data_IF_764461276630
#
_entry.id   IF_764461276630
#
_cell.length_a   1.000
_cell.length_b   1.000
_cell.length_c   1.000
_cell.angle_alpha   90.00
_cell.angle_beta   90.00
_cell.angle_gamma   90.00
#
_symmetry.space_group_name_H-M   'P 1'
#
loop_
_entity.id
_entity.type
_entity.pdbx_description
1 polymer ?
#
# COMPACT_ATOMS: atom_id res chain seq x y z
N UNK A 1 13.13 12.33 33.12
CA UNK A 1 12.31 10.74 33.72
C UNK A 1 11.36 10.17 33.20
N UNK A 2 11.17 8.54 32.61
CA UNK A 2 10.19 8.13 32.83
C UNK A 2 8.86 7.94 33.83
N UNK A 3 8.01 8.79 33.25
CA UNK A 3 6.92 9.02 34.21
C UNK A 3 6.24 7.58 33.48
N UNK A 4 6.19 6.37 33.85
CA UNK A 4 5.63 5.06 33.77
C UNK A 4 4.39 5.03 34.33
N UNK A 5 3.54 5.66 34.05
CA UNK A 5 2.12 5.65 33.92
C UNK A 5 1.96 4.45 32.25
N UNK A 6 1.78 3.05 32.76
CA UNK A 6 0.96 1.73 31.59
C UNK A 6 0.11 2.64 30.83
N UNK A 7 0.22 3.07 29.45
CA UNK A 7 -0.29 3.54 28.28
C UNK A 7 -1.55 2.69 28.81
N UNK A 8 -3.16 3.12 29.34
CA UNK A 8 -4.17 2.67 28.83
C UNK A 8 -4.30 2.03 27.98
N UNK A 9 -4.48 0.82 28.02
CA UNK A 9 -5.80 0.04 26.72
C UNK A 9 -6.70 0.01 26.91
N UNK A 10 -7.36 0.54 25.14
CA UNK A 10 -8.32 0.83 24.57
C UNK A 10 -9.12 -0.58 23.67
N UNK A 11 -10.18 -0.93 23.79
CA UNK A 11 -10.87 -1.59 22.78
C UNK A 11 -11.30 -0.86 21.27
N UNK A 12 -11.91 -1.66 20.43
CA UNK A 12 -12.62 -1.03 19.32
C UNK A 12 -13.73 -0.08 19.56
N UNK A 13 -13.88 0.28 18.19
CA UNK A 13 -15.62 1.09 18.53
C UNK A 13 -16.55 -0.20 18.33
N UNK A 14 -17.76 0.22 19.12
CA UNK A 14 -18.65 -0.92 18.21
C UNK A 14 -20.03 0.02 18.02
N UNK A 15 -20.45 0.35 16.86
CA UNK A 15 -21.29 0.18 16.26
C UNK A 15 -22.36 -0.33 16.38
N UNK A 16 -23.50 -0.40 17.34
CA UNK A 16 -24.44 -1.54 17.09
C UNK A 16 -25.08 -2.04 15.84
N UNK A 17 -25.24 -3.11 15.66
CA UNK A 17 -26.10 -3.31 14.33
C UNK A 17 -27.51 -3.06 14.27
N UNK A 18 -28.06 -1.74 13.48
CA UNK A 18 -28.39 -0.61 13.27
C UNK A 18 -28.68 -0.57 11.94
N UNK A 19 -29.30 -0.85 10.94
CA UNK A 19 -29.61 -0.41 9.40
C UNK A 19 -29.25 0.99 9.79
N UNK A 20 -28.47 1.43 9.05
CA UNK A 20 -28.64 3.20 8.94
C UNK A 20 -27.03 3.54 9.49
N UNK A 21 -27.36 5.11 9.83
CA UNK A 21 -26.57 5.07 10.28
C UNK A 21 -26.55 4.96 12.00
N UNK A 22 -25.40 4.68 12.93
CA UNK A 22 -25.68 4.50 14.16
C UNK A 22 -24.23 4.85 15.12
N UNK A 23 -23.79 5.84 15.80
CA UNK A 23 -23.29 5.82 16.96
C UNK A 23 -22.79 5.01 17.82
N UNK A 24 -21.50 5.42 17.83
CA UNK A 24 -20.44 4.32 18.82
C UNK A 24 -21.65 4.10 20.13
N UNK A 25 -21.23 2.77 20.73
CA UNK A 25 -22.45 2.68 21.79
C UNK A 25 -21.29 3.28 22.83
N UNK A 26 -19.87 3.46 22.94
CA UNK A 26 -19.59 3.74 23.85
C UNK A 26 -19.59 5.42 23.90
N UNK A 27 -19.89 6.20 23.17
CA UNK A 27 -20.72 7.64 23.05
C UNK A 27 -18.94 8.35 22.74
N UNK A 28 -18.41 8.03 21.93
CA UNK A 28 -16.78 8.61 21.84
C UNK A 28 -17.72 9.54 20.19
N UNK A 29 -18.56 9.89 19.91
CA UNK A 29 -18.94 10.89 18.93
C UNK A 29 -18.54 10.00 17.76
N UNK A 30 -17.88 9.03 16.92
CA UNK A 30 -17.92 8.42 15.82
C UNK A 30 -18.91 7.79 15.32
N UNK A 31 -19.31 7.46 14.50
CA UNK A 31 -20.29 6.71 13.95
C UNK A 31 -19.86 6.38 12.34
N UNK A 32 -20.88 5.05 11.99
CA UNK A 32 -20.96 4.14 10.95
C UNK A 32 -22.23 4.63 10.05
N UNK A 33 -22.05 4.21 8.90
CA UNK A 33 -23.45 4.27 8.08
C UNK A 33 -23.08 3.87 6.93
N UNK A 34 -24.10 3.59 5.99
CA UNK A 34 -24.56 2.63 4.86
C UNK A 34 -23.09 2.74 3.85
N UNK A 35 -22.27 3.46 3.59
CA UNK A 35 -21.26 3.55 2.99
C UNK A 35 -20.35 3.91 3.06
N UNK A 36 -20.22 4.32 4.32
CA UNK A 36 -18.65 5.09 5.27
C UNK A 36 -18.84 5.34 6.75
N UNK A 37 -17.47 4.84 7.06
CA UNK A 37 -18.04 4.93 8.48
C UNK A 37 -16.87 6.44 8.66
N UNK A 38 -17.39 7.56 9.89
CA UNK A 38 -17.37 8.91 9.45
C UNK A 38 -17.25 9.25 11.06
N UNK A 39 -15.89 9.65 11.93
CA UNK A 39 -16.01 10.25 13.03
C UNK A 39 -15.06 11.66 12.62
N UNK A 40 -15.38 12.68 14.14
CA UNK A 40 -14.46 13.96 14.25
C UNK A 40 -13.14 13.51 13.27
N UNK A 41 -12.49 14.73 12.95
CA UNK A 41 -11.35 14.57 12.35
C UNK A 41 -9.84 14.07 12.92
N UNK A 42 -9.36 12.67 13.16
CA UNK A 42 -8.88 12.31 14.13
C UNK A 42 -9.17 11.44 14.56
N UNK A 43 -10.36 10.49 14.43
CA UNK A 43 -10.85 9.56 15.23
C UNK A 43 -11.15 8.41 14.16
N UNK A 44 -10.46 6.92 14.29
CA UNK A 44 -10.07 5.62 13.12
C UNK A 44 -11.91 5.19 13.76
N UNK A 45 -12.58 5.26 12.28
CA UNK A 45 -14.05 4.33 13.30
C UNK A 45 -13.41 2.71 13.35
N UNK A 46 -12.56 2.34 12.96
CA UNK A 46 -11.39 0.97 13.07
C UNK A 46 -10.70 1.10 13.70
N UNK A 47 -10.19 1.87 14.46
CA UNK A 47 -9.38 1.76 15.62
C UNK A 47 -9.89 1.52 16.89
N UNK A 48 -8.67 2.49 18.25
CA UNK A 48 -9.23 2.23 19.48
C UNK A 48 -9.89 3.47 19.97
N UNK A 49 -10.88 3.12 20.45
CA UNK A 49 -12.23 4.10 21.43
C UNK A 49 -11.57 4.53 22.45
N UNK A 50 -11.28 5.76 22.56
CA UNK A 50 -10.87 6.42 23.95
C UNK A 50 -11.74 5.97 24.88
N UNK A 51 -13.42 6.06 24.42
CA UNK A 51 -14.41 5.83 25.50
C UNK A 51 -15.04 4.54 25.47
N UNK A 52 -13.87 3.39 25.07
CA UNK A 52 -13.77 2.32 25.45
C UNK A 52 -12.89 1.60 26.10
N UNK A 53 -12.04 1.96 27.28
CA UNK A 53 -11.43 1.35 27.69
C UNK A 53 -11.34 0.12 28.46
N UNK A 54 -10.24 -0.90 27.95
CA UNK A 54 -10.62 -2.17 28.65
C UNK A 54 -10.79 -2.63 30.05
N UNK A 55 -10.54 -1.45 31.13
CA UNK A 55 -10.96 -1.78 32.40
C UNK A 55 -12.43 -1.02 32.59
N UNK A 56 -12.90 -0.64 31.42
CA UNK A 56 -14.52 -0.12 31.57
C UNK A 56 -14.20 1.40 32.02
N UNK A 57 -13.21 1.94 32.93
CA UNK A 57 -13.36 3.11 33.39
C UNK A 57 -12.74 4.52 32.64
N UNK A 58 -13.53 5.56 32.29
CA UNK A 58 -12.71 6.47 31.57
C UNK A 58 -11.88 7.33 32.33
N UNK A 59 -11.00 8.08 32.29
CA UNK A 59 -10.54 8.62 33.42
C UNK A 59 -10.66 10.12 32.87
N UNK A 60 -10.50 10.78 33.51
CA UNK A 60 -11.03 12.31 33.61
C UNK A 60 -10.50 13.36 32.50
N UNK A 61 -11.25 13.86 32.14
CA UNK A 61 -10.99 15.18 31.21
C UNK A 61 -10.78 14.69 29.93
N UNK A 62 -9.32 14.59 28.82
CA UNK A 62 -9.17 14.16 27.85
C UNK A 62 -7.88 13.31 27.83
N UNK A 63 -7.84 12.49 28.97
CA UNK A 63 -6.40 11.77 28.89
C UNK A 63 -6.28 10.52 28.23
N UNK A 64 -7.30 9.99 27.89
CA UNK A 64 -7.96 8.80 26.86
C UNK A 64 -7.84 9.25 25.25
N UNK A 65 -8.46 10.02 25.43
CA UNK A 65 -8.56 10.61 23.97
C UNK A 65 -6.56 10.92 23.51
N UNK A 66 -6.11 11.65 24.39
CA UNK A 66 -4.48 12.02 24.11
C UNK A 66 -3.32 10.33 24.00
N UNK A 67 -3.82 9.41 24.82
CA UNK A 67 -3.27 8.46 24.27
C UNK A 67 -3.55 7.68 23.54
N UNK A 68 -4.41 7.62 22.76
CA UNK A 68 -5.07 6.95 21.76
C UNK A 68 -4.51 7.69 20.48
N UNK A 69 -5.06 9.05 20.44
CA UNK A 69 -4.12 10.05 19.35
C UNK A 69 -2.93 9.63 19.48
N UNK A 70 -1.62 10.18 20.42
CA UNK A 70 -0.29 9.46 20.73
C UNK A 70 0.24 7.94 19.41
N UNK A 71 -0.56 6.92 19.91
CA UNK A 71 -0.53 5.68 20.17
C UNK A 71 -0.55 5.86 18.31
N UNK A 72 -1.70 6.23 17.71
CA UNK A 72 -2.20 6.22 16.41
C UNK A 72 -1.20 7.39 15.49
N UNK A 73 -0.53 8.17 15.90
CA UNK A 73 0.38 9.11 15.58
C UNK A 73 1.75 7.95 15.32
N UNK A 74 1.80 7.27 16.41
CA UNK A 74 3.24 6.32 16.38
C UNK A 74 2.83 5.32 15.58
N UNK A 75 1.75 4.71 15.12
CA UNK A 75 1.68 3.73 14.57
C UNK A 75 1.49 4.52 13.29
N UNK A 76 1.24 5.40 12.49
CA UNK A 76 0.93 6.17 11.64
C UNK A 76 2.71 6.43 11.05
N UNK A 77 3.76 6.77 12.15
CA UNK A 77 4.71 6.99 11.61
C UNK A 77 5.61 6.04 11.28
N UNK A 78 4.93 5.00 12.25
CA UNK A 78 5.57 3.46 11.82
C UNK A 78 5.61 2.75 10.17
N UNK A 79 4.17 2.94 9.53
CA UNK A 79 3.87 2.58 8.42
C UNK A 79 4.16 3.81 7.65
N UNK A 80 4.66 4.55 7.73
CA UNK A 80 4.88 5.93 6.85
C UNK A 80 6.76 4.90 6.18
N UNK A 81 7.46 4.76 7.74
CA UNK A 81 8.63 4.21 7.86
C UNK A 81 8.97 3.35 6.95
N UNK A 82 7.88 2.19 7.27
CA UNK A 82 8.18 0.74 6.48
C UNK A 82 7.53 1.24 5.14
N UNK A 83 6.55 2.03 4.57
CA UNK A 83 6.02 2.13 3.10
C UNK A 83 7.33 3.12 2.31
N UNK A 84 8.17 3.88 3.25
CA UNK A 84 9.34 4.36 2.48
C UNK A 84 10.64 3.45 2.43
N UNK A 85 11.01 2.65 3.33
CA UNK A 85 11.97 1.29 2.78
C UNK A 85 11.39 0.57 1.79
N UNK A 86 10.06 -0.13 1.99
CA UNK A 86 9.55 -0.66 0.77
C UNK A 86 9.71 0.47 -0.73
N UNK A 87 9.71 1.57 -0.72
CA UNK A 87 9.65 2.01 -1.77
C UNK A 87 11.16 2.17 -2.27
N UNK A 88 12.01 2.43 -1.01
CA UNK A 88 13.34 2.33 -1.38
C UNK A 88 13.81 0.70 -2.16
N UNK A 89 13.44 -0.37 -1.84
CA UNK A 89 13.70 -1.62 -2.29
C UNK A 89 13.53 -1.56 -4.00
N UNK A 90 12.20 -0.78 -3.87
CA UNK A 90 11.46 -1.38 -5.68
C UNK A 90 11.71 -0.13 -6.67
N UNK A 91 12.76 0.76 -6.25
CA UNK A 91 13.74 1.49 -7.52
C UNK A 91 15.13 1.03 -7.80
N UNK A 92 15.51 -0.09 -6.83
CA UNK A 92 16.66 -0.84 -7.76
C UNK A 92 16.18 -2.03 -8.51
N UNK A 93 15.32 -2.64 -8.47
CA UNK A 93 14.46 -3.55 -8.96
C UNK A 93 14.08 -3.06 -10.40
N UNK A 94 13.32 -1.70 -10.20
CA UNK A 94 13.48 -0.91 -11.62
C UNK A 94 14.10 -0.46 -12.85
N UNK A 95 15.36 -0.42 -11.81
CA UNK A 95 17.00 -0.08 -12.78
C UNK A 95 17.33 -1.09 -13.38
N UNK A 96 17.04 -2.21 -12.62
CA UNK A 96 17.52 -3.55 -13.16
C UNK A 96 16.77 -4.06 -14.25
N UNK A 97 15.22 -3.92 -13.80
CA UNK A 97 14.43 -4.42 -14.85
C UNK A 97 14.40 -3.53 -16.83
N UNK A 98 14.87 -2.31 -16.40
CA UNK A 98 15.32 -0.98 -16.95
C UNK A 98 16.45 -2.14 -18.03
N UNK A 99 17.45 -2.53 -17.42
CA UNK A 99 18.64 -2.67 -17.99
C UNK A 99 18.58 -4.03 -18.94
N UNK A 100 17.72 -4.93 -18.00
CA UNK A 100 17.04 -5.91 -18.86
C UNK A 100 16.85 -6.16 -20.27
N UNK A 101 15.67 -5.16 -20.33
CA UNK A 101 14.98 -4.80 -21.46
C UNK A 101 15.86 -4.33 -22.08
N UNK A 102 16.83 -2.92 -22.24
CA UNK A 102 17.53 -2.84 -22.88
C UNK A 102 18.42 -3.82 -23.61
N UNK A 103 19.02 -4.65 -22.88
CA UNK A 103 20.08 -5.83 -23.20
C UNK A 103 19.00 -6.74 -24.10
N UNK A 104 17.67 -6.65 -23.77
CA UNK A 104 17.03 -7.87 -24.59
C UNK A 104 16.80 -7.14 -25.82
N UNK A 105 16.36 -5.70 -26.01
CA UNK A 105 16.41 -4.73 -27.13
C UNK A 105 17.49 -5.67 -28.15
N UNK A 106 18.64 -5.04 -27.53
CA UNK A 106 19.95 -5.04 -28.53
C UNK A 106 20.14 -6.18 -28.69
N UNK A 107 19.58 -7.32 -28.41
CA UNK A 107 19.68 -8.64 -28.73
C UNK A 107 18.84 -8.78 -30.05
N UNK A 108 17.94 -8.66 -29.79
CA UNK A 108 16.49 -8.48 -30.79
C UNK A 108 17.11 -7.87 -31.96
N UNK A 109 17.95 -6.60 -32.41
CA UNK A 109 17.91 -6.12 -33.56
C UNK A 109 19.36 -6.64 -34.01
N UNK A 110 20.28 -7.17 -33.18
CA UNK A 110 21.07 -8.13 -33.67
C UNK A 110 20.56 -9.19 -34.38
N UNK A 111 20.04 -10.10 -34.02
CA UNK A 111 19.10 -11.38 -34.30
C UNK A 111 18.10 -10.88 -35.92
N UNK A 112 17.34 -9.81 -35.87
CA UNK A 112 17.18 -9.45 -36.78
C UNK A 112 18.17 -8.88 -38.20
N UNK A 113 19.06 -8.17 -37.50
CA UNK A 113 19.97 -7.89 -39.23
C UNK A 113 20.57 -9.45 -39.34
N UNK A 114 21.02 -10.06 -38.52
CA UNK A 114 21.54 -11.56 -38.81
C UNK A 114 20.19 -12.60 -39.88
N UNK A 115 18.89 -12.61 -39.17
CA UNK A 115 17.60 -13.24 -39.66
C UNK A 115 17.89 -12.54 -42.01
N UNK A 116 17.56 -10.78 -41.72
CA UNK A 116 18.21 -9.79 -43.11
C UNK A 116 19.29 -10.61 -43.66
N UNK A 117 20.15 -10.60 -43.51
CA UNK A 117 21.38 -10.86 -43.98
C UNK A 117 21.21 -12.12 -44.57
N UNK A 118 20.96 -13.01 -43.84
CA UNK A 118 19.91 -14.90 -44.63
C UNK A 118 19.74 -14.60 -45.48
N UNK A 119 18.31 -13.84 -44.92
CA UNK A 119 17.42 -13.67 -46.20
C UNK A 119 17.88 -13.17 -48.05
N UNK A 120 18.95 -11.73 -47.47
CA UNK A 120 19.70 -11.41 -48.52
C UNK A 120 20.25 -12.99 -49.24
N UNK A 121 20.78 -13.57 -48.35
CA UNK A 121 22.10 -14.48 -49.32
C UNK A 121 21.28 -15.64 -49.79
N UNK A 122 19.63 -15.92 -49.10
CA UNK A 122 19.27 -17.11 -49.42
C UNK A 122 18.65 -16.51 -51.00
N UNK A 123 18.14 -15.26 -51.04
CA UNK A 123 17.29 -14.45 -52.02
C UNK A 123 18.41 -14.64 -53.15
N UNK A 124 19.89 -14.55 -53.19
CA UNK A 124 20.69 -14.22 -54.26
C UNK A 124 20.86 -15.70 -54.53
N UNK A 125 21.02 -17.09 -53.38
CA UNK A 125 21.04 -18.19 -54.09
C UNK A 125 20.04 -18.76 -54.73
N UNK A 126 18.56 -18.41 -54.94
CA UNK A 126 17.45 -18.73 -55.25
C UNK A 126 17.51 -18.40 -56.78
N UNK A 127 17.75 -16.85 -56.89
CA UNK A 127 18.12 -16.07 -58.28
C UNK A 127 19.10 -16.57 -59.08
N UNK A 128 20.24 -17.42 -58.48
CA UNK A 128 21.16 -17.85 -59.09
C UNK A 128 21.01 -19.54 -59.62
N UNK A 129 20.23 -19.89 -59.05
CA UNK A 129 19.77 -21.46 -59.33
C UNK A 129 18.35 -21.54 -59.96
N UNK A 130 18.07 -20.13 -60.56
CA UNK A 130 17.13 -19.86 -61.52
C UNK A 130 15.60 -20.43 -60.99
N UNK A 131 15.50 -20.80 -59.55
CA UNK A 131 14.39 -20.98 -58.84
C UNK A 131 13.41 -19.88 -58.21
N UNK A 132 12.45 -19.50 -59.34
CA UNK A 132 11.74 -18.26 -59.10
C UNK A 132 10.81 -18.57 -57.59
N UNK A 133 11.31 -17.68 -56.61
CA UNK A 133 10.45 -17.80 -55.31
C UNK A 133 9.08 -17.02 -55.61
N UNK A 134 7.95 -18.13 -55.62
CA UNK A 134 6.83 -17.60 -55.33
C UNK A 134 6.28 -16.74 -54.21
#
# INVERSE_FOLDING_TARGET
MPNGHEKKKHGGHDYGNREGTCDCKHGCGCWAGPSRSGGPVGLDPFGKCPSNPVDGKRRPGQIDYKDVVEQRIQDLETRLHQAEDRLRQVEPEKIKLAEELASVQGKLIIVTNRFQQVFKISSRVLDFLGIQSV
#
